data_IF_794143794773
#
_entry.id   IF_794143794773
#
_cell.length_a   1.000
_cell.length_b   1.000
_cell.length_c   1.000
_cell.angle_alpha   90.00
_cell.angle_beta   90.00
_cell.angle_gamma   90.00
#
_symmetry.space_group_name_H-M   'P 1'
#
loop_
_entity.id
_entity.type
_entity.pdbx_description
1 polymer ?
#
# COMPACT_ATOMS: atom_id res chain seq x y z
N UNK A 1 16.36 15.34 13.83
CA UNK A 1 15.02 15.45 13.59
C UNK A 1 14.30 15.91 12.42
N UNK A 2 14.92 15.12 11.51
CA UNK A 2 14.22 16.29 9.69
C UNK A 2 12.89 15.21 9.44
N UNK A 3 12.07 15.68 9.74
CA UNK A 3 10.58 15.26 8.91
C UNK A 3 11.31 15.72 7.14
N UNK A 4 11.96 14.61 7.06
CA UNK A 4 11.33 14.66 4.74
C UNK A 4 10.01 14.10 4.74
N UNK A 5 9.24 14.98 5.18
CA UNK A 5 7.75 15.31 4.12
C UNK A 5 8.54 15.05 2.79
N UNK A 6 8.79 14.30 2.29
CA UNK A 6 8.65 14.27 0.57
C UNK A 6 8.11 15.24 -0.02
N UNK A 7 8.46 16.45 -0.35
CA UNK A 7 7.64 17.41 -1.19
C UNK A 7 7.13 17.06 -2.21
N UNK A 8 5.86 17.18 -2.01
CA UNK A 8 4.81 16.87 -2.93
C UNK A 8 4.75 17.58 -4.10
N UNK A 9 5.14 17.28 -5.36
CA UNK A 9 5.27 18.30 -6.45
C UNK A 9 4.53 17.30 -7.61
N UNK A 10 3.44 17.77 -7.68
CA UNK A 10 2.31 17.24 -8.35
C UNK A 10 3.08 17.07 -9.69
N UNK A 11 4.12 17.41 -10.07
CA UNK A 11 4.80 17.09 -11.69
C UNK A 11 5.51 15.11 -10.92
N UNK A 12 6.03 14.79 -10.17
CA UNK A 12 6.33 13.76 -9.46
C UNK A 12 5.43 12.68 -9.69
N UNK A 13 4.30 12.60 -9.55
CA UNK A 13 3.16 11.46 -9.35
C UNK A 13 3.20 10.59 -10.80
N UNK A 14 4.36 11.04 -12.10
CA UNK A 14 4.20 10.06 -12.79
C UNK A 14 5.95 9.40 -13.48
N UNK A 15 7.19 9.81 -11.82
CA UNK A 15 8.38 9.15 -12.42
C UNK A 15 8.88 8.68 -11.46
N UNK A 16 8.27 7.86 -10.59
CA UNK A 16 8.90 7.33 -9.55
C UNK A 16 8.26 5.19 -9.65
N UNK A 17 6.78 5.66 -10.61
CA UNK A 17 6.53 4.03 -10.93
C UNK A 17 7.48 3.20 -11.51
N UNK A 18 8.05 3.24 -12.30
CA UNK A 18 8.22 2.70 -13.16
C UNK A 18 9.83 2.44 -12.48
N UNK A 19 10.34 2.81 -11.50
CA UNK A 19 11.45 2.59 -10.77
C UNK A 19 11.08 1.17 -9.78
N UNK A 20 9.81 1.08 -9.34
CA UNK A 20 9.41 -0.04 -8.58
C UNK A 20 9.64 -1.45 -9.44
N UNK A 21 11.03 -1.67 -8.55
CA UNK A 21 10.75 -3.12 -8.64
C UNK A 21 9.91 -4.10 -9.05
N UNK A 22 9.73 -5.39 -10.37
CA UNK A 22 8.73 -6.30 -10.07
C UNK A 22 8.85 -7.04 -8.03
N UNK A 23 7.97 -7.36 -8.50
CA UNK A 23 7.09 -8.30 -7.43
C UNK A 23 8.23 -9.14 -6.62
N UNK A 24 8.20 -9.77 -7.91
CA UNK A 24 9.21 -10.60 -7.77
C UNK A 24 11.08 -10.15 -6.81
N UNK A 25 11.27 -8.92 -6.94
CA UNK A 25 12.60 -8.67 -6.41
C UNK A 25 12.37 -7.63 -5.08
N UNK A 26 10.97 -7.29 -4.41
CA UNK A 26 10.48 -7.25 -3.22
C UNK A 26 11.86 -8.06 -2.20
N UNK A 27 11.96 -7.55 -1.34
CA UNK A 27 12.69 -7.99 -0.02
C UNK A 27 11.59 -7.51 0.92
N UNK A 28 10.66 -8.41 1.19
CA UNK A 28 9.42 -7.85 2.43
C UNK A 28 10.40 -8.29 3.57
N UNK A 29 10.52 -6.91 4.27
CA UNK A 29 10.70 -6.67 5.52
C UNK A 29 9.77 -7.34 6.37
N UNK A 30 9.44 -8.89 6.92
CA UNK A 30 8.43 -8.90 7.95
C UNK A 30 7.25 -9.58 6.41
N UNK A 31 7.65 -10.10 5.70
CA UNK A 31 6.41 -10.46 4.77
C UNK A 31 5.91 -9.00 4.11
N UNK A 32 5.62 -7.56 4.48
CA UNK A 32 5.15 -6.68 4.27
C UNK A 32 5.41 -6.67 2.82
N UNK A 33 4.87 -6.49 2.30
CA UNK A 33 4.70 -5.59 0.65
C UNK A 33 4.55 -4.39 0.39
N UNK A 34 4.81 -3.64 -0.36
CA UNK A 34 5.60 -1.74 -0.95
C UNK A 34 3.52 -1.53 -0.30
N UNK A 35 2.65 -2.36 -1.00
CA UNK A 35 1.36 -1.56 -0.37
C UNK A 35 1.10 -1.89 1.57
N UNK A 36 2.00 -2.56 2.18
CA UNK A 36 1.53 -2.47 3.54
C UNK A 36 2.55 -1.71 3.95
N UNK A 37 4.00 -1.18 3.22
CA UNK A 37 4.39 -0.40 3.71
C UNK A 37 3.82 1.37 3.62
N UNK A 38 2.94 1.59 2.44
CA UNK A 38 3.14 2.59 2.12
C UNK A 38 1.45 3.12 3.23
N UNK A 39 0.79 1.94 3.40
CA UNK A 39 -0.28 2.22 4.67
C UNK A 39 0.32 2.49 5.63
N UNK A 40 1.29 1.39 6.76
CA UNK A 40 2.08 1.74 7.50
C UNK A 40 2.69 3.13 7.76
N UNK A 41 3.34 3.94 6.73
CA UNK A 41 3.24 4.70 6.52
C UNK A 41 2.64 6.65 6.26
N UNK A 42 1.04 5.92 6.05
CA UNK A 42 0.57 6.95 6.10
C UNK A 42 0.49 7.50 3.96
N UNK A 43 1.11 6.85 3.19
CA UNK A 43 1.05 7.51 2.47
C UNK A 43 -0.06 7.64 1.50
N UNK A 44 -0.15 8.66 0.73
CA UNK A 44 -1.49 9.33 0.45
C UNK A 44 -1.73 8.65 -1.19
N UNK A 45 -3.18 8.94 -1.43
CA UNK A 45 -4.05 7.89 -2.44
C UNK A 45 -3.42 7.95 -3.39
N UNK A 46 -3.06 9.44 -3.84
CA UNK A 46 -1.84 9.31 -5.09
C UNK A 46 -1.07 8.82 -5.13
N UNK A 47 -0.28 8.16 -4.33
CA UNK A 47 0.93 6.82 -4.51
C UNK A 47 0.07 5.54 -4.27
N UNK A 48 -1.18 5.39 -3.79
CA UNK A 48 -1.87 3.85 -3.36
C UNK A 48 -2.42 3.32 -4.44
N UNK A 49 -3.25 4.10 -5.24
CA UNK A 49 -3.72 4.04 -6.10
C UNK A 49 -3.49 3.67 -7.14
N UNK A 50 -2.13 3.97 -7.65
CA UNK A 50 -1.64 3.58 -8.91
C UNK A 50 -0.63 2.21 -8.65
N UNK A 51 -0.29 2.17 -7.55
CA UNK A 51 0.40 1.05 -6.97
C UNK A 51 -0.45 -0.30 -7.38
N UNK A 52 -1.45 0.20 -6.67
CA UNK A 52 -2.58 -1.09 -6.42
C UNK A 52 -3.46 -1.26 -7.60
N UNK A 53 -3.52 -0.32 -8.92
CA UNK A 53 -3.79 -0.40 -9.98
C UNK A 53 -2.38 -1.61 -10.99
N UNK A 54 -1.48 -0.93 -10.55
CA UNK A 54 -0.20 -1.90 -11.57
C UNK A 54 -0.16 -2.97 -10.97
N UNK A 55 -0.05 -3.55 -10.03
CA UNK A 55 0.02 -4.88 -8.54
C UNK A 55 -1.19 -5.13 -8.61
N UNK A 56 -2.06 -5.97 -8.84
CA UNK A 56 -3.68 -6.01 -7.87
C UNK A 56 -3.32 -7.00 -6.90
N UNK A 57 -2.33 -8.24 -7.36
CA UNK A 57 -2.01 -9.26 -6.54
C UNK A 57 -1.47 -8.59 -5.11
N UNK A 58 -0.76 -8.10 -4.92
CA UNK A 58 -0.40 -7.10 -3.71
C UNK A 58 -1.38 -6.67 -2.25
N UNK A 59 -2.85 -6.98 -2.74
CA UNK A 59 -3.87 -6.42 -2.17
C UNK A 59 -4.47 -7.45 -1.43
N UNK A 60 -3.83 -9.04 -2.37
CA UNK A 60 -4.08 -10.48 -1.54
C UNK A 60 -3.08 -10.68 -1.23
N UNK A 61 -1.76 -10.12 -0.91
CA UNK A 61 -0.74 -10.31 -0.18
C UNK A 61 -1.28 -10.39 0.68
N UNK A 62 -0.49 -11.11 2.50
CA UNK A 62 -0.78 -11.09 3.87
C UNK A 62 0.84 -11.33 3.64
N UNK A 63 1.50 -10.60 4.72
CA UNK A 63 2.44 -10.22 5.74
C UNK A 63 2.63 -11.58 6.73
N UNK A 64 3.97 -11.37 7.56
CA UNK A 64 4.33 -12.63 8.16
C UNK A 64 3.14 -12.23 9.93
N UNK A 65 2.64 -11.11 10.09
CA UNK A 65 1.15 -11.64 11.09
C UNK A 65 -0.27 -12.18 10.41
N UNK A 66 -0.49 -12.42 9.09
CA UNK A 66 -1.41 -13.14 7.95
C UNK A 66 -2.23 -11.33 7.78
N UNK A 67 -2.24 -10.42 7.99
CA UNK A 67 -2.77 -9.11 7.35
C UNK A 67 -2.74 -8.68 6.23
N UNK A 68 -3.78 -8.64 5.90
CA UNK A 68 -3.67 -7.77 4.54
C UNK A 68 -3.77 -6.65 4.64
N UNK A 69 -3.11 -5.48 3.35
CA UNK A 69 -2.91 -3.82 3.52
C UNK A 69 -4.58 -3.49 4.23
N UNK A 70 -5.80 -3.84 3.98
CA UNK A 70 -6.53 -3.39 4.52
C UNK A 70 -6.74 -3.22 5.98
N UNK A 71 -6.63 -4.49 6.40
CA UNK A 71 -6.45 -4.56 7.77
C UNK A 71 -5.22 -3.64 8.51
N UNK A 72 -4.41 -3.36 7.99
CA UNK A 72 -3.54 -1.86 8.05
C UNK A 72 -4.22 -0.81 8.04
N UNK A 73 -4.75 -0.80 7.17
CA UNK A 73 -5.43 0.59 7.14
C UNK A 73 -6.55 1.30 8.10
N UNK A 74 -7.38 -0.22 8.52
CA UNK A 74 -7.96 -0.17 9.67
C UNK A 74 -7.17 0.12 11.21
N UNK A 75 -6.24 -0.48 11.22
CA UNK A 75 -5.65 -0.77 12.46
C UNK A 75 -5.18 0.59 12.66
N UNK A 76 -4.01 1.05 11.38
CA UNK A 76 -3.12 2.36 12.05
C UNK A 76 -3.96 3.46 11.43
N UNK A 77 -5.54 3.34 11.35
CA UNK A 77 -6.32 4.78 11.15
C UNK A 77 -6.16 5.54 10.02
N UNK A 78 -5.54 5.03 8.72
CA UNK A 78 -5.33 5.75 7.82
C UNK A 78 -6.25 6.15 6.75
N UNK A 79 -6.25 7.37 6.31
CA UNK A 79 -7.25 7.94 5.37
C UNK A 79 -8.14 7.36 4.88
N UNK A 80 -9.33 7.63 4.78
CA UNK A 80 -10.40 7.08 4.75
C UNK A 80 -10.13 6.95 3.23
N UNK A 81 -10.00 7.88 2.36
CA UNK A 81 -9.60 7.91 0.95
C UNK A 81 -8.55 6.98 0.61
N UNK A 82 -7.59 6.70 1.07
CA UNK A 82 -6.81 5.40 0.56
C UNK A 82 -7.23 3.83 0.75
N UNK A 83 -8.12 3.89 2.10
CA UNK A 83 -9.05 2.96 2.29
C UNK A 83 -10.14 2.58 1.93
N UNK A 84 -10.77 3.65 1.15
CA UNK A 84 -11.29 3.47 0.17
C UNK A 84 -11.10 2.94 -1.16
N UNK A 85 -9.66 3.33 -1.34
CA UNK A 85 -9.21 2.54 -2.97
C UNK A 85 -8.50 1.37 -2.82
N UNK A 86 -7.84 1.00 -1.62
CA UNK A 86 -7.47 -0.19 -1.41
C UNK A 86 -9.12 -1.54 -1.12
N UNK A 87 -10.36 -0.54 -0.74
CA UNK A 87 -11.65 -1.45 -0.98
C UNK A 87 -12.20 -1.55 -2.28
N UNK A 88 -12.36 -0.45 -2.70
CA UNK A 88 -13.27 -0.73 -4.44
C UNK A 88 -11.74 -1.23 -5.43
N UNK A 89 -10.48 -1.38 -4.82
CA UNK A 89 -9.55 -1.94 -5.85
C UNK A 89 -9.89 -3.94 -5.50
N UNK A 90 -9.92 -4.14 -4.38
CA UNK A 90 -10.27 -5.42 -3.65
C UNK A 90 -11.34 -5.10 -2.71
N UNK A 91 -12.35 -5.56 -2.70
CA UNK A 91 -13.93 -5.40 -1.87
C UNK A 91 -13.38 -6.83 -1.41
N UNK A 92 -13.26 -7.81 -1.75
CA UNK A 92 -13.10 -9.43 -1.02
C UNK A 92 -11.69 -9.45 0.04
N UNK A 93 -11.46 -8.23 0.16
CA UNK A 93 -10.82 -7.88 1.20
C UNK A 93 -10.91 -7.64 2.48
N UNK A 94 -12.24 -7.61 2.91
CA UNK A 94 -13.18 -7.71 3.86
C UNK A 94 -13.09 -8.86 4.87
N UNK A 95 -13.84 -10.10 3.66
CA UNK A 95 -13.66 -11.30 3.85
C UNK A 95 -12.31 -12.19 4.10
N UNK A 96 -11.92 -11.42 3.36
CA UNK A 96 -9.98 -12.28 4.07
C UNK A 96 -9.58 -12.33 5.41
N UNK A 97 -9.70 -13.54 6.23
CA UNK A 97 -9.65 -13.24 7.35
C UNK A 97 -8.10 -13.35 7.87
N UNK A 98 -7.22 -12.89 8.93
CA UNK A 98 -6.16 -13.50 9.37
C UNK A 98 -6.28 -14.65 9.57
N UNK A 99 -5.43 -15.51 9.52
CA UNK A 99 -5.10 -17.05 9.51
C UNK A 99 -4.49 -16.74 10.78
#
# INVERSE_FOLDING_TARGET
VENDHFRYNKSLTKVTFSSFPDESKWEPLEGNTPLHSCVAKHYPTAFVAPLVERYPSVLKQRNTLGQTPLHLCITNNVSAEVTKVIYDAWPDAVTAKNE
#
